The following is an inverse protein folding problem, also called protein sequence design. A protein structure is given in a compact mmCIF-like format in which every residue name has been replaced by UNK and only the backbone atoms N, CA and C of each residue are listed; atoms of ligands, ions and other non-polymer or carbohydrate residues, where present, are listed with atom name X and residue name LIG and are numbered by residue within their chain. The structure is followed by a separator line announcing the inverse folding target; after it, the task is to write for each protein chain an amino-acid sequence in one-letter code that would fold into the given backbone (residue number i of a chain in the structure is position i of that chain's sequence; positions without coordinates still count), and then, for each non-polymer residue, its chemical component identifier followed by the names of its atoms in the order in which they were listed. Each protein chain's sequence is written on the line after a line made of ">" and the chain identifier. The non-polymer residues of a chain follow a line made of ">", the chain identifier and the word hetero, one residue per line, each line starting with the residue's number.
data_IF_970390754258
#
_entry.id   IF_970390754258
#
_cell.length_a   1.000
_cell.length_b   1.000
_cell.length_c   1.000
_cell.angle_alpha   90.00
_cell.angle_beta   90.00
_cell.angle_gamma   90.00
#
_symmetry.space_group_name_H-M   'P 1'
#
loop_
_entity.id
_entity.type
_entity.pdbx_description
1 polymer ?
#
# COMPACT_ATOMS: atom_id res chain seq x y z
N UNK A 1 3.17 4.25 -46.24
CA UNK A 1 2.70 5.40 -44.90
C UNK A 1 2.72 4.25 -44.10
N UNK A 2 3.33 3.28 -43.34
CA UNK A 2 3.11 3.29 -42.02
C UNK A 2 2.36 4.45 -40.76
N UNK A 3 1.30 4.77 -40.11
CA UNK A 3 1.26 5.04 -39.21
C UNK A 3 1.80 5.19 -38.02
N UNK A 4 2.79 5.98 -37.49
CA UNK A 4 3.29 5.14 -36.19
C UNK A 4 2.62 5.31 -35.00
N UNK A 5 1.19 5.43 -34.89
CA UNK A 5 0.14 6.15 -34.50
C UNK A 5 -1.33 4.80 -33.97
N UNK A 6 -1.15 4.31 -34.71
CA UNK A 6 -2.32 2.91 -34.69
C UNK A 6 -2.39 2.57 -33.31
N UNK A 7 -3.49 2.83 -32.57
CA UNK A 7 -3.90 2.44 -31.38
C UNK A 7 -3.60 0.67 -31.44
N UNK A 8 -2.84 0.77 -30.04
CA UNK A 8 -3.14 -0.84 -29.49
C UNK A 8 -5.11 -1.38 -29.70
N UNK A 9 -4.82 -2.29 -29.88
CA UNK A 9 -6.19 -2.99 -30.27
C UNK A 9 -7.37 -2.61 -28.85
N UNK A 10 -8.19 -2.61 -28.64
CA UNK A 10 -9.35 -1.54 -27.18
C UNK A 10 -9.24 -3.38 -26.66
N UNK A 11 -8.71 -4.50 -27.17
CA UNK A 11 -9.09 -5.85 -25.94
C UNK A 11 -8.06 -5.76 -24.99
N UNK A 12 -8.76 -5.50 -23.78
CA UNK A 12 -7.91 -5.49 -22.72
C UNK A 12 -8.16 -6.30 -21.48
N UNK A 13 -7.10 -7.50 -21.59
CA UNK A 13 -6.79 -8.53 -20.91
C UNK A 13 -6.41 -8.24 -19.46
N UNK A 14 -7.70 -8.96 -18.39
CA UNK A 14 -7.38 -8.54 -17.32
C UNK A 14 -6.31 -9.16 -16.62
N UNK A 15 -5.42 -10.27 -17.43
CA UNK A 15 -3.82 -10.75 -16.53
C UNK A 15 -3.09 -9.85 -16.60
N UNK A 16 -2.81 -9.24 -17.84
CA UNK A 16 -1.90 -8.56 -18.57
C UNK A 16 -2.16 -6.90 -17.55
N UNK A 17 -3.48 -6.58 -17.67
CA UNK A 17 -4.05 -5.10 -16.40
C UNK A 17 -3.29 -6.00 -14.96
N UNK A 18 -3.23 -6.89 -14.43
CA UNK A 18 -3.32 -6.47 -12.81
C UNK A 18 -1.59 -6.87 -13.02
N UNK A 19 -1.10 -7.29 -13.82
CA UNK A 19 0.48 -7.68 -14.00
C UNK A 19 1.08 -6.19 -13.79
N UNK A 20 0.82 -5.21 -15.17
CA UNK A 20 1.15 -3.61 -15.01
C UNK A 20 0.68 -3.21 -14.09
N UNK A 21 -0.33 -3.46 -13.08
CA UNK A 21 -0.70 -2.52 -12.01
C UNK A 21 0.05 -3.39 -10.56
N UNK A 22 0.39 -4.47 -10.61
CA UNK A 22 1.68 -4.77 -9.82
C UNK A 22 2.44 -4.25 -9.63
N UNK A 23 3.14 -4.71 -11.09
CA UNK A 23 4.56 -4.25 -11.02
C UNK A 23 4.83 -2.49 -10.84
N UNK A 24 3.78 -1.46 -11.08
CA UNK A 24 3.69 0.19 -10.88
C UNK A 24 3.91 -0.06 -9.07
N UNK A 25 3.00 -0.55 -8.71
CA UNK A 25 2.62 -0.61 -7.16
C UNK A 25 4.26 -1.19 -6.41
N UNK A 26 4.71 -2.24 -7.12
CA UNK A 26 5.86 -2.56 -6.29
C UNK A 26 7.47 -1.78 -6.71
N UNK A 27 7.47 -0.90 -7.63
CA UNK A 27 8.31 -0.33 -8.24
C UNK A 27 8.05 0.97 -7.70
N UNK A 28 7.22 1.86 -7.17
CA UNK A 28 6.45 2.92 -6.11
C UNK A 28 6.94 2.30 -4.70
N UNK A 29 6.57 1.03 -4.06
CA UNK A 29 6.64 0.84 -2.99
C UNK A 29 8.42 0.66 -2.71
N UNK A 30 9.11 -0.07 -3.76
CA UNK A 30 10.78 -0.22 -3.40
C UNK A 30 11.20 1.30 -3.37
N UNK A 31 11.07 2.20 -4.43
CA UNK A 31 11.42 3.36 -4.70
C UNK A 31 11.01 4.39 -2.98
N UNK A 32 10.08 4.14 -2.32
CA UNK A 32 9.56 4.79 -1.04
C UNK A 32 10.59 4.06 0.00
N UNK A 33 10.15 2.56 0.34
CA UNK A 33 11.61 2.19 0.71
C UNK A 33 12.85 2.47 0.80
N UNK A 34 13.70 2.73 -0.45
CA UNK A 34 14.78 2.62 -0.89
C UNK A 34 15.48 4.52 -0.13
N UNK A 35 14.10 5.04 -0.08
CA UNK A 35 13.95 6.64 -0.10
C UNK A 35 13.86 7.01 1.33
N UNK A 36 13.01 6.53 2.21
CA UNK A 36 12.99 6.34 3.73
C UNK A 36 14.10 5.99 4.08
N UNK A 37 15.03 4.95 3.78
CA UNK A 37 16.39 4.47 4.27
C UNK A 37 17.04 5.29 4.05
N UNK A 38 17.93 5.83 2.78
CA UNK A 38 18.32 6.93 2.95
C UNK A 38 17.98 8.02 3.83
N UNK A 39 16.86 8.67 4.06
CA UNK A 39 16.83 9.45 4.74
C UNK A 39 17.21 9.54 6.25
N UNK A 40 18.15 10.31 6.85
CA UNK A 40 18.81 10.33 7.92
C UNK A 40 17.72 10.53 9.60
N UNK A 41 16.60 11.06 9.14
CA UNK A 41 15.79 10.63 10.22
C UNK A 41 14.94 9.82 11.05
N UNK A 42 14.71 8.89 9.33
CA UNK A 42 13.78 7.57 9.30
C UNK A 42 14.55 6.45 9.70
N UNK A 43 16.48 6.61 9.43
CA UNK A 43 17.00 5.22 9.09
C UNK A 43 17.74 4.51 10.77
N UNK A 44 17.52 5.37 11.74
CA UNK A 44 17.33 4.71 12.99
C UNK A 44 16.42 3.86 13.56
N UNK A 45 14.87 4.29 12.87
CA UNK A 45 13.92 3.27 13.75
C UNK A 45 12.94 2.59 12.04
N UNK A 46 13.92 2.77 10.91
CA UNK A 46 13.97 1.73 10.06
C UNK A 46 13.51 0.36 9.76
N UNK A 47 12.20 -0.09 9.97
CA UNK A 47 11.84 -2.04 10.53
C UNK A 47 10.99 -1.86 9.01
N UNK A 48 11.23 -2.29 8.21
CA UNK A 48 10.05 -2.81 7.44
C UNK A 48 9.76 -4.30 7.26
N UNK A 49 8.15 -4.14 7.15
CA UNK A 49 7.48 -5.48 7.58
C UNK A 49 6.70 -5.43 6.32
N UNK A 50 6.05 -7.18 6.20
CA UNK A 50 4.79 -7.11 5.13
C UNK A 50 3.73 -6.68 5.55
N UNK A 51 2.89 -6.69 4.71
CA UNK A 51 1.78 -6.35 5.32
C UNK A 51 0.86 -7.60 5.51
N UNK A 52 0.42 -7.62 6.98
CA UNK A 52 -0.25 -8.98 7.30
C UNK A 52 0.65 -9.58 8.71
N UNK A 53 1.78 -9.12 8.74
CA UNK A 53 3.17 -9.56 9.44
C UNK A 53 2.76 -9.10 11.16
N UNK A 54 2.69 -10.24 12.08
CA UNK A 54 2.30 -9.27 13.74
C UNK A 54 3.63 -9.22 14.44
N UNK A 55 3.73 -7.61 14.51
CA UNK A 55 5.03 -7.63 15.03
C UNK A 55 4.43 -6.82 16.37
N UNK A 56 5.43 -6.84 17.44
CA UNK A 56 4.73 -6.50 18.85
C UNK A 56 5.52 -4.70 18.75
N UNK A 57 6.64 -4.58 17.91
CA UNK A 57 7.33 -3.27 17.84
C UNK A 57 6.27 -2.51 16.41
N UNK A 58 6.09 -1.41 16.40
CA UNK A 58 6.31 0.27 15.63
C UNK A 58 6.86 -0.41 14.01
N UNK A 59 6.28 -0.71 12.81
CA UNK A 59 7.35 -0.71 11.52
C UNK A 59 6.61 -0.27 10.69
N UNK A 60 7.39 0.07 9.05
CA UNK A 60 7.44 0.29 8.27
C UNK A 60 6.42 -0.75 7.39
N UNK A 61 5.06 -0.26 6.67
CA UNK A 61 4.83 -1.40 5.92
C UNK A 61 4.48 -0.51 4.69
N UNK A 62 4.51 -1.00 3.69
CA UNK A 62 4.31 0.06 2.22
C UNK A 62 2.85 -1.02 1.13
N UNK A 63 2.39 -0.34 0.57
CA UNK A 63 1.12 -0.81 -0.26
C UNK A 63 0.30 0.78 -1.04
N UNK A 64 -0.83 0.23 -1.45
CA UNK A 64 -1.79 0.96 -2.13
C UNK A 64 -2.86 0.98 -1.01
N UNK A 65 -3.64 2.50 -1.02
CA UNK A 65 -4.85 2.45 -0.56
C UNK A 65 -6.13 1.69 -1.38
N UNK A 66 -6.98 1.17 -1.20
CA UNK A 66 -7.87 0.14 -1.21
C UNK A 66 -9.39 0.88 -0.34
N UNK A 67 -10.41 0.74 -0.98
CA UNK A 67 -11.21 0.82 -0.11
C UNK A 67 -12.01 -0.61 -0.28
N UNK A 68 -12.45 -0.98 0.94
CA UNK A 68 -13.86 -2.23 1.51
C UNK A 68 -14.60 -2.53 0.80
N UNK A 69 -15.27 -1.49 -0.25
CA UNK A 69 -16.15 -1.48 -1.28
C UNK A 69 -15.55 -1.41 -2.50
N UNK A 70 -16.06 -2.07 -3.56
CA UNK A 70 -16.26 -1.76 -5.21
C UNK A 70 -16.64 -0.43 -5.65
N UNK A 71 -17.83 0.19 -4.73
CA UNK A 71 -18.48 1.33 -5.03
C UNK A 71 -18.92 2.15 -3.99
N UNK A 72 -18.35 2.06 -3.22
CA UNK A 72 -18.44 3.08 -2.21
C UNK A 72 -17.50 4.85 -1.75
N UNK A 73 -17.69 5.82 -1.41
CA UNK A 73 -16.78 6.62 -1.55
C UNK A 73 -15.58 5.91 -0.55
N UNK A 74 -14.49 6.30 -0.50
CA UNK A 74 -13.45 6.28 1.13
C UNK A 74 -13.88 7.03 1.83
N UNK A 75 -13.65 6.23 3.07
CA UNK A 75 -13.67 7.27 4.54
C UNK A 75 -12.89 6.17 5.27
N UNK A 76 -12.76 7.43 6.53
CA UNK A 76 -11.36 6.43 7.84
C UNK A 76 -12.19 5.26 7.99
N UNK A 77 -13.37 4.85 7.93
CA UNK A 77 -13.61 3.06 7.88
C UNK A 77 -13.41 2.33 7.05
N UNK A 78 -13.34 2.97 5.68
CA UNK A 78 -13.33 1.64 4.89
C UNK A 78 -12.02 2.02 4.44
N UNK A 79 -11.10 2.08 4.36
CA UNK A 79 -9.89 2.47 4.00
C UNK A 79 -8.73 1.11 4.41
N UNK A 80 -8.73 0.83 3.29
CA UNK A 80 -7.49 -0.55 3.59
C UNK A 80 -6.28 -0.27 3.09
N UNK A 81 -5.26 -1.04 3.68
CA UNK A 81 -3.68 -1.14 2.93
C UNK A 81 -3.41 -2.47 2.56
N UNK A 82 -3.34 -2.38 0.95
CA UNK A 82 -3.03 -3.69 0.49
C UNK A 82 -1.53 -4.00 -0.03
N UNK A 83 -0.98 -4.96 0.39
CA UNK A 83 0.78 -5.01 0.31
C UNK A 83 0.70 -5.15 -1.03
N UNK A 84 2.03 -4.94 -1.56
CA UNK A 84 2.49 -5.52 -2.95
C UNK A 84 2.57 -7.13 -3.27
N UNK A 85 2.41 -7.89 -4.42
CA UNK A 85 2.44 -9.52 -4.47
C UNK A 85 3.86 -9.48 -3.87
N UNK A 86 4.83 -9.09 -4.61
CA UNK A 86 5.75 -9.62 -4.24
C UNK A 86 6.66 -9.75 -3.02
N UNK A 87 6.39 -8.78 -2.19
CA UNK A 87 7.06 -8.65 -0.58
C UNK A 87 5.97 -9.47 0.13
N UNK A 88 4.51 -8.65 0.35
CA UNK A 88 3.45 -9.12 1.08
C UNK A 88 2.64 -10.03 0.59
N UNK A 89 2.34 -10.56 -0.89
CA UNK A 89 1.26 -11.76 -1.43
C UNK A 89 0.34 -11.57 -1.82
N UNK A 90 0.05 -9.70 -1.47
CA UNK A 90 -0.94 -9.05 -1.98
C UNK A 90 -2.02 -8.98 -0.81
N UNK A 91 -1.08 -9.42 0.72
CA UNK A 91 -1.92 -9.11 1.88
C UNK A 91 -2.85 -7.89 2.29
N UNK A 92 -4.15 -7.27 2.61
CA UNK A 92 -4.91 -6.57 3.25
C UNK A 92 -4.91 -6.25 4.54
N UNK A 93 -5.23 -5.32 5.01
CA UNK A 93 -5.30 -5.07 6.23
C UNK A 93 -6.05 -3.87 7.20
N UNK A 94 -6.75 -3.56 7.79
CA UNK A 94 -7.54 -2.24 7.69
C UNK A 94 -6.89 -1.49 8.57
N UNK A 95 -6.89 -0.23 7.40
CA UNK A 95 -5.83 1.35 7.60
C UNK A 95 -6.88 1.98 8.82
N UNK A 96 -6.09 1.83 10.07
CA UNK A 96 -6.60 3.23 10.85
C UNK A 96 -5.73 3.98 11.09
N UNK A 97 -5.99 5.60 11.25
CA UNK A 97 -5.18 6.20 10.98
C UNK A 97 -5.34 7.44 12.79
N UNK A 98 -4.16 7.35 13.17
CA UNK A 98 -4.11 7.88 14.25
C UNK A 98 -4.61 9.23 14.19
N UNK A 99 -5.42 9.63 15.91
CA UNK A 99 -6.36 10.88 15.80
C UNK A 99 -5.64 12.15 15.38
N UNK A 100 -3.52 12.14 15.58
CA UNK A 100 -2.55 13.33 15.08
C UNK A 100 -2.38 13.47 14.01
N UNK A 101 -2.35 12.66 13.22
CA UNK A 101 -2.19 12.40 11.93
C UNK A 101 -2.78 12.93 10.71
N UNK A 102 -2.62 14.27 10.16
CA UNK A 102 -3.00 14.70 9.25
C UNK A 102 -2.62 13.94 7.89
N UNK A 103 -3.49 13.27 6.74
CA UNK A 103 -3.27 12.84 5.93
C UNK A 103 -4.40 13.11 4.54
N UNK A 104 -3.90 13.10 3.28
CA UNK A 104 -5.18 13.38 1.86
C UNK A 104 -4.83 11.88 1.52
N UNK A 105 -5.93 10.68 1.35
CA UNK A 105 -5.62 9.43 1.10
C UNK A 105 -6.72 9.15 -0.02
N UNK A 106 -6.20 8.91 -1.31
CA UNK A 106 -7.29 8.31 -2.39
C UNK A 106 -6.75 7.05 -2.69
N UNK A 107 -7.81 6.04 -3.40
CA UNK A 107 -8.05 4.73 -4.00
C UNK A 107 -6.68 4.99 -5.07
N UNK A 108 -5.76 3.45 -4.64
CA UNK A 108 -4.81 3.28 -5.75
C UNK A 108 -3.54 4.11 -5.96
N UNK A 109 -3.74 5.38 -4.76
CA UNK A 109 -2.33 5.79 -4.11
C UNK A 109 -1.59 4.62 -3.22
N UNK A 110 -0.07 4.75 -3.58
CA UNK A 110 0.80 3.75 -3.00
C UNK A 110 1.39 4.88 -1.85
N UNK A 111 1.42 3.84 -0.65
CA UNK A 111 1.81 4.75 1.08
C UNK A 111 2.99 3.92 1.73
N UNK A 112 3.77 4.92 2.33
CA UNK A 112 4.66 3.87 3.38
C UNK A 112 3.51 4.60 4.96
N UNK A 113 3.52 3.34 5.64
CA UNK A 113 2.77 3.78 6.93
C UNK A 113 3.35 3.12 7.92
N UNK A 114 3.69 4.00 8.92
CA UNK A 114 4.48 3.51 9.86
C UNK A 114 3.77 3.48 11.24
N UNK A 115 3.71 2.19 12.15
CA UNK A 115 2.55 2.31 13.20
C UNK A 115 2.77 0.59 13.46
N UNK A 116 1.64 0.14 13.94
CA UNK A 116 1.48 -1.08 14.85
C UNK A 116 0.31 -1.99 14.05
N UNK A 117 0.68 -3.22 13.80
CA UNK A 117 -0.25 -4.10 13.78
C UNK A 117 -0.90 -4.84 14.68
N UNK A 118 -2.31 -4.43 14.56
CA UNK A 118 -3.32 -5.48 14.96
C UNK A 118 -3.68 -6.34 15.67
N UNK A 119 -3.88 -7.41 16.07
CA UNK A 119 -4.39 -9.09 15.51
C UNK A 119 -6.13 -9.15 15.87
N UNK A 120 -7.00 -9.08 14.61
CA UNK A 120 -8.01 -9.01 15.14
C UNK A 120 -8.92 -10.48 14.94
N UNK A 121 -8.76 -11.23 15.50
CA UNK A 121 -9.20 -13.05 15.81
C UNK A 121 -7.96 -13.75 15.32
N UNK A 122 -8.35 -14.14 14.19
CA UNK A 122 -6.79 -15.34 13.57
C UNK A 122 -5.74 -14.60 12.89
N UNK A 123 -5.62 -13.64 12.33
CA UNK A 123 -5.14 -13.03 11.38
C UNK A 123 -4.99 -11.08 12.09
N UNK A 124 -4.13 -10.01 11.50
CA UNK A 124 -3.95 -8.93 11.57
C UNK A 124 -4.96 -8.44 10.94
N UNK A 125 -6.00 -7.78 11.48
CA UNK A 125 -7.24 -7.61 10.75
C UNK A 125 -6.72 -5.95 10.59
N UNK A 126 -5.87 -5.00 11.57
CA UNK A 126 -5.73 -3.33 11.52
C UNK A 126 -4.52 -3.16 12.03
N UNK A 127 -4.24 -2.11 10.81
CA UNK A 127 -2.83 -1.14 11.35
C UNK A 127 -3.10 0.05 11.30
N UNK A 128 -2.66 0.48 12.43
CA UNK A 128 -2.74 1.73 13.15
C UNK A 128 -1.72 2.06 12.92
N UNK A 129 -1.53 3.38 12.14
CA UNK A 129 -0.38 4.27 11.58
C UNK A 129 -0.96 5.49 12.24
N UNK A 130 0.38 5.78 12.77
CA UNK A 130 0.99 6.64 13.49
C UNK A 130 2.07 7.68 12.39
N UNK A 131 2.25 7.51 11.70
CA UNK A 131 2.98 8.35 10.25
C UNK A 131 2.26 7.39 8.68
N UNK A 132 2.30 8.15 8.24
CA UNK A 132 2.11 8.25 6.59
C UNK A 132 2.86 8.80 6.00
N UNK A 133 3.31 8.51 4.62
CA UNK A 133 4.08 8.88 3.31
C UNK A 133 3.63 8.47 2.30
#
# INVERSE_FOLDING_TARGET
>A
CRCPYAYKWMAADARTRSKTTDERVHMMCKALKDHLEDDSETADTFDAAQVGDTRQSDVWVFGRIVADSESGPLNAASCLLEGDRHYSNGDRVELKIADDVRCVLFPGQVVAAWGMGERVGSGIGRFTAKKIV
#
